data_IF_570414742761
#
_entry.id   IF_570414742761
#
_cell.length_a   1.000
_cell.length_b   1.000
_cell.length_c   1.000
_cell.angle_alpha   90.00
_cell.angle_beta   90.00
_cell.angle_gamma   90.00
#
_symmetry.space_group_name_H-M   'P 1'
#
loop_
_entity.id
_entity.type
_entity.pdbx_description
1 polymer ?
#
# COMPACT_ATOMS: atom_id res chain seq x y z
N UNK A 1 -13.09 3.12 -33.83
CA UNK A 1 -13.44 2.75 -32.07
C UNK A 1 -12.52 1.29 -31.85
N UNK A 2 -11.25 1.65 -31.41
CA UNK A 2 -10.39 0.45 -30.83
C UNK A 2 -10.91 -0.16 -29.67
N UNK A 3 -11.79 -1.17 -29.89
CA UNK A 3 -11.79 -2.19 -28.45
C UNK A 3 -11.11 -2.58 -27.23
N UNK A 4 -9.82 -2.35 -27.77
CA UNK A 4 -8.84 -2.44 -26.91
C UNK A 4 -9.07 -1.71 -25.52
N UNK A 5 -9.70 -0.47 -25.68
CA UNK A 5 -10.29 0.32 -24.43
C UNK A 5 -11.29 -0.62 -23.78
N UNK A 6 -10.82 -0.94 -22.09
CA UNK A 6 -9.39 -1.23 -21.64
C UNK A 6 -9.55 -2.23 -20.28
N UNK A 7 -9.10 -3.34 -20.44
CA UNK A 7 -9.78 -4.76 -19.72
C UNK A 7 -8.47 -4.15 -18.58
N UNK A 8 -8.84 -4.19 -17.50
CA UNK A 8 -8.47 -4.06 -16.15
C UNK A 8 -8.49 -5.48 -15.12
N UNK A 9 -7.18 -5.98 -14.77
CA UNK A 9 -7.31 -7.10 -14.19
C UNK A 9 -8.00 -6.74 -12.82
N UNK A 10 -8.97 -7.45 -12.06
CA UNK A 10 -9.75 -7.61 -11.10
C UNK A 10 -8.64 -7.00 -9.66
N UNK A 11 -7.57 -7.95 -9.31
CA UNK A 11 -6.48 -7.40 -8.74
C UNK A 11 -6.03 -6.08 -8.70
N UNK A 12 -6.49 -5.17 -10.24
CA UNK A 12 -5.72 -3.75 -10.37
C UNK A 12 -6.91 -3.10 -9.89
N UNK A 13 -8.02 -3.58 -9.71
CA UNK A 13 -9.54 -2.93 -9.32
C UNK A 13 -9.62 -2.66 -7.83
N UNK A 14 -9.35 -3.17 -7.04
CA UNK A 14 -8.86 -4.20 -5.92
C UNK A 14 -7.82 -3.15 -5.12
N UNK A 15 -6.61 -3.32 -5.85
CA UNK A 15 -5.43 -2.43 -5.13
C UNK A 15 -6.34 -0.87 -4.63
N UNK A 16 -6.46 -0.76 -6.48
CA UNK A 16 -7.14 1.36 -6.46
C UNK A 16 -8.00 1.12 -5.16
N UNK A 17 -8.97 0.22 -5.35
CA UNK A 17 -10.41 0.74 -3.91
C UNK A 17 -9.36 0.80 -2.51
N UNK A 18 -8.79 0.19 -2.93
CA UNK A 18 -8.12 -0.08 -1.29
C UNK A 18 -6.71 0.86 -0.96
N UNK A 19 -6.04 1.41 -1.99
CA UNK A 19 -4.61 2.25 -2.25
C UNK A 19 -4.75 3.59 -2.33
N UNK A 20 -5.84 3.58 -3.42
CA UNK A 20 -6.53 4.94 -4.24
C UNK A 20 -6.80 6.19 -2.63
N UNK A 21 -7.33 6.91 -3.00
CA UNK A 21 -7.74 8.52 -2.19
C UNK A 21 -9.21 9.02 -2.99
N UNK A 22 -9.78 8.58 -2.84
CA UNK A 22 -11.10 9.24 -3.86
C UNK A 22 -10.67 10.97 -3.86
N UNK A 23 -10.74 11.55 -2.36
CA UNK A 23 -10.71 13.26 -2.25
C UNK A 23 -9.30 13.47 -2.47
N UNK A 24 -9.25 14.63 -2.80
CA UNK A 24 -7.94 15.63 -2.74
C UNK A 24 -7.56 16.07 -1.19
N UNK A 25 -6.56 15.77 -0.91
CA UNK A 25 -5.74 16.54 0.06
C UNK A 25 -6.18 17.50 0.57
N UNK A 26 -6.98 17.99 1.96
CA UNK A 26 -7.60 18.92 2.52
C UNK A 26 -6.69 20.40 2.05
N UNK A 27 -6.69 21.50 1.77
CA UNK A 27 -6.19 22.25 1.40
C UNK A 27 -4.77 23.00 2.95
N UNK A 28 -5.20 22.38 3.59
CA UNK A 28 -4.43 22.76 5.11
C UNK A 28 -3.47 21.22 5.63
N UNK A 29 -3.63 20.31 4.59
CA UNK A 29 -2.84 18.94 4.82
C UNK A 29 -0.81 19.73 4.84
N UNK A 30 -0.30 19.70 5.47
CA UNK A 30 0.98 19.85 5.39
C UNK A 30 1.96 18.82 4.78
N UNK A 31 3.02 18.84 4.35
CA UNK A 31 3.58 17.96 3.41
C UNK A 31 4.08 16.60 4.81
N UNK A 32 3.83 16.29 5.01
CA UNK A 32 4.45 15.53 6.56
C UNK A 32 2.55 14.96 6.64
N UNK A 33 1.70 15.56 6.52
CA UNK A 33 0.36 14.62 6.81
C UNK A 33 -0.03 14.19 5.60
N UNK A 34 0.55 14.82 4.68
CA UNK A 34 0.30 13.74 3.22
C UNK A 34 1.39 12.81 3.17
N UNK A 35 2.40 12.77 3.66
CA UNK A 35 3.52 11.49 3.75
C UNK A 35 3.02 10.92 4.91
N UNK A 36 2.80 10.96 5.90
CA UNK A 36 2.06 10.20 7.17
C UNK A 36 0.63 9.07 6.44
N UNK A 37 0.18 9.95 5.85
CA UNK A 37 -1.13 9.72 5.17
C UNK A 37 -0.60 8.42 3.91
N UNK A 38 0.11 8.59 3.09
CA UNK A 38 0.45 8.07 2.07
C UNK A 38 0.91 6.41 2.44
N UNK A 39 2.24 6.78 3.72
CA UNK A 39 2.74 5.66 4.33
C UNK A 39 1.44 4.52 4.99
N UNK A 40 0.88 5.40 5.73
CA UNK A 40 -0.53 4.75 6.20
C UNK A 40 -1.25 3.48 4.75
N UNK A 41 -1.33 4.54 4.02
CA UNK A 41 -2.39 3.54 3.05
C UNK A 41 -0.72 2.16 2.37
N UNK A 42 0.55 2.65 2.11
CA UNK A 42 1.39 1.74 1.41
C UNK A 42 1.34 0.77 2.89
N UNK A 43 1.40 0.74 4.19
CA UNK A 43 1.19 -0.07 5.10
C UNK A 43 0.38 -1.35 4.96
N UNK A 44 -0.74 -0.22 4.76
CA UNK A 44 -2.21 -1.16 4.67
C UNK A 44 -1.90 -2.23 3.04
N UNK A 45 -1.86 -2.10 2.22
CA UNK A 45 -1.61 -2.52 0.87
C UNK A 45 -0.63 -3.58 1.22
N UNK A 46 0.57 -3.40 2.26
CA UNK A 46 1.94 -4.53 2.50
C UNK A 46 1.11 -5.21 3.53
N UNK A 47 0.22 -5.13 4.37
CA UNK A 47 -0.87 -6.14 5.28
C UNK A 47 -1.71 -6.67 4.05
N UNK A 48 -2.22 -6.54 3.66
CA UNK A 48 -3.09 -7.00 2.65
C UNK A 48 -2.24 -8.07 2.29
N UNK A 49 -1.19 -7.89 1.47
CA UNK A 49 -0.20 -8.86 0.32
C UNK A 49 0.01 -9.93 1.63
N UNK A 50 0.51 -9.38 2.60
CA UNK A 50 1.08 -10.90 4.03
C UNK A 50 -0.17 -11.16 4.44
N UNK A 51 -1.68 -10.96 4.71
CA UNK A 51 -2.48 -11.44 5.55
C UNK A 51 -3.54 -12.55 4.29
N UNK A 52 -3.70 -11.44 3.27
CA UNK A 52 -4.63 -12.28 2.38
C UNK A 52 -4.65 -13.19 1.29
N UNK A 53 -3.54 -12.37 0.78
CA UNK A 53 -2.64 -12.94 -0.66
C UNK A 53 -2.14 -14.37 -0.10
N UNK A 54 -1.15 -14.20 0.84
CA UNK A 54 -0.01 -14.84 1.50
C UNK A 54 -0.83 -16.66 1.45
N UNK A 55 -1.83 -16.79 1.76
CA UNK A 55 -2.85 -18.36 1.53
C UNK A 55 -2.91 -18.84 0.18
N UNK A 56 -2.72 -17.85 -1.09
CA UNK A 56 -2.67 -18.46 -2.35
C UNK A 56 -1.51 -19.05 -2.89
N UNK A 57 0.06 -18.45 -2.30
CA UNK A 57 0.96 -18.95 -2.41
C UNK A 57 1.32 -20.59 -2.10
N UNK A 58 2.37 -21.13 -3.03
CA UNK A 58 2.64 -22.31 -2.01
C UNK A 58 4.01 -21.62 -0.34
N UNK A 59 3.66 -22.63 0.07
CA UNK A 59 4.42 -22.58 1.69
C UNK A 59 5.85 -21.80 1.71
N UNK A 60 6.73 -22.11 0.64
CA UNK A 60 7.97 -21.97 0.28
C UNK A 60 8.00 -20.34 0.09
N UNK A 61 7.29 -19.81 -1.07
CA UNK A 61 7.09 -18.40 -1.52
C UNK A 61 6.21 -17.56 -0.69
N UNK A 62 5.54 -18.14 0.00
CA UNK A 62 4.59 -16.90 1.37
C UNK A 62 5.83 -17.22 2.37
N UNK A 63 6.88 -17.97 2.84
CA UNK A 63 7.71 -17.57 3.89
C UNK A 63 8.68 -16.60 2.92
N UNK A 64 9.25 -16.83 1.93
CA UNK A 64 10.27 -15.97 1.39
C UNK A 64 9.38 -14.51 1.34
N UNK A 65 8.13 -14.18 0.76
CA UNK A 65 7.59 -13.09 0.40
C UNK A 65 7.09 -12.45 2.15
N UNK A 66 6.96 -13.01 2.63
CA UNK A 66 6.99 -12.53 4.39
C UNK A 66 8.53 -12.03 5.05
N UNK A 67 9.43 -12.83 4.84
CA UNK A 67 10.20 -12.14 5.28
C UNK A 67 11.03 -10.90 4.07
N UNK A 68 10.77 -10.91 3.21
CA UNK A 68 11.13 -9.65 2.47
C UNK A 68 9.89 -8.25 2.93
N UNK A 69 8.69 -8.42 2.68
CA UNK A 69 7.91 -7.85 3.06
C UNK A 69 7.69 -7.24 4.33
N UNK A 70 7.83 -8.09 5.43
CA UNK A 70 8.34 -7.54 6.72
C UNK A 70 9.37 -6.24 7.20
N UNK A 71 10.02 -6.75 6.53
CA UNK A 71 11.80 -5.42 6.33
C UNK A 71 10.93 -4.15 5.89
N UNK A 72 9.94 -4.56 4.53
CA UNK A 72 9.60 -3.06 3.77
C UNK A 72 8.60 -2.74 4.91
N UNK A 73 7.68 -3.45 5.24
CA UNK A 73 6.88 -3.14 6.12
C UNK A 73 7.53 -1.76 7.55
N UNK A 74 8.85 -2.24 8.21
CA UNK A 74 9.16 -1.95 9.29
C UNK A 74 9.97 -0.21 8.49
N UNK A 75 10.04 -0.53 7.42
CA UNK A 75 10.54 0.61 6.72
C UNK A 75 9.58 1.95 6.54
N UNK A 76 8.89 1.51 6.39
CA UNK A 76 7.29 2.00 5.95
C UNK A 76 7.08 2.75 7.09
N UNK A 77 6.77 1.74 8.18
CA UNK A 77 6.24 2.34 9.61
C UNK A 77 7.42 3.25 10.10
N UNK A 78 8.51 3.32 10.03
CA UNK A 78 9.48 4.20 10.30
C UNK A 78 9.25 5.65 10.16
N UNK A 79 9.56 5.84 8.38
CA UNK A 79 9.23 6.49 7.51
C UNK A 79 8.37 7.39 8.07
N UNK A 80 7.09 6.23 8.33
CA UNK A 80 5.50 7.56 9.11
C UNK A 80 5.62 7.94 9.99
N UNK A 81 6.50 7.60 11.08
CA UNK A 81 6.44 7.48 12.54
C UNK A 81 7.51 9.19 12.07
N UNK A 82 8.63 9.68 11.36
CA UNK A 82 9.33 10.26 11.13
C UNK A 82 8.75 11.43 10.57
N UNK A 83 7.75 10.86 9.50
CA UNK A 83 6.88 12.04 8.65
C UNK A 83 6.03 13.14 9.97
N UNK A 84 5.44 11.95 11.15
CA UNK A 84 4.35 12.70 12.28
C UNK A 84 5.33 13.36 13.85
N UNK A 85 6.44 13.06 13.29
CA UNK A 85 7.12 13.92 14.20
C UNK A 85 7.65 15.05 13.68
N UNK A 86 7.25 16.00 14.15
CA UNK A 86 7.49 17.83 13.69
C UNK A 86 8.87 17.63 14.30
N UNK A 87 10.07 18.08 13.42
CA UNK A 87 11.02 18.59 13.89
C UNK A 87 11.05 20.12 12.93
#
# INVERSE_FOLDING_TARGET
MNINAIYRHPAELEAEALLSREQPYPEDFTLAERTAERMARARNGLVHVMTDLSPYLDVEQAVIMHCWLDKVLAIVDMARIDAEVRV
#
